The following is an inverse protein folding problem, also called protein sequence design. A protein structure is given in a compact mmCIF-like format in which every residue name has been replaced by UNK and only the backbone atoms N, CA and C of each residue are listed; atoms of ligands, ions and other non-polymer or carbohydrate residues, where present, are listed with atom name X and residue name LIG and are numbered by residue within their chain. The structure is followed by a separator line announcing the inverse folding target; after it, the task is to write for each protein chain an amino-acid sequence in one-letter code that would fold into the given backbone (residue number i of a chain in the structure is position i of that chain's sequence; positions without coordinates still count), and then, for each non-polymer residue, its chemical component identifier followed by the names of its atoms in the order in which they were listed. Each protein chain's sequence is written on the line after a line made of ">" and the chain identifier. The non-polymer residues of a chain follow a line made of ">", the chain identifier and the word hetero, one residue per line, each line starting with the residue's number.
data_IF_312530677921
#
_entry.id   IF_312530677921
#
_cell.length_a   1.000
_cell.length_b   1.000
_cell.length_c   1.000
_cell.angle_alpha   90.00
_cell.angle_beta   90.00
_cell.angle_gamma   90.00
#
_symmetry.space_group_name_H-M   'P 1'
#
loop_
_entity.id
_entity.type
_entity.pdbx_description
1 polymer ?
#
# COMPACT_ATOMS: atom_id res chain seq x y z
N UNK A 1 11.46 7.26 22.51
CA UNK A 1 10.21 7.83 22.82
C UNK A 1 9.76 8.68 22.11
N UNK A 2 8.49 8.57 21.78
CA UNK A 2 7.79 9.56 20.44
C UNK A 2 7.00 10.15 21.41
N UNK A 3 6.66 11.78 20.76
CA UNK A 3 6.29 12.74 21.63
C UNK A 3 5.29 13.81 20.75
N UNK A 4 4.07 13.42 20.82
CA UNK A 4 3.38 14.29 20.38
C UNK A 4 3.34 15.81 20.58
N UNK A 5 3.50 16.34 19.25
CA UNK A 5 3.59 18.11 19.38
C UNK A 5 2.04 18.43 19.53
N UNK A 6 2.17 20.26 20.81
CA UNK A 6 1.01 19.83 21.51
C UNK A 6 0.05 20.71 20.62
N UNK A 7 -0.14 20.98 19.29
CA UNK A 7 -1.06 21.19 18.60
C UNK A 7 -1.02 20.78 17.74
N UNK A 8 -0.43 18.92 17.40
CA UNK A 8 -0.98 18.01 16.48
C UNK A 8 -2.16 17.77 15.56
N UNK A 9 -3.26 17.40 16.94
CA UNK A 9 -4.46 16.74 16.65
C UNK A 9 -5.50 18.33 16.01
N UNK A 10 -4.80 19.34 16.77
CA UNK A 10 -5.44 20.31 16.21
C UNK A 10 -5.16 20.83 14.97
N UNK A 11 -3.92 20.52 14.34
CA UNK A 11 -3.39 21.27 12.98
C UNK A 11 -3.85 20.22 11.89
N UNK A 12 -4.09 18.73 12.81
CA UNK A 12 -4.38 17.76 11.71
C UNK A 12 -5.95 17.94 11.47
N UNK A 13 -7.01 18.26 12.47
CA UNK A 13 -8.48 19.13 12.54
C UNK A 13 -8.41 19.61 11.63
N UNK A 14 -7.76 21.01 11.44
CA UNK A 14 -8.01 22.98 10.48
C UNK A 14 -7.46 22.20 9.40
N UNK A 15 -6.40 21.64 8.97
CA UNK A 15 -6.59 21.26 7.96
C UNK A 15 -6.99 20.43 6.91
N UNK A 16 -7.71 19.03 7.57
CA UNK A 16 -8.60 18.27 6.89
C UNK A 16 -9.91 19.03 6.89
N UNK A 17 -10.33 20.14 7.95
CA UNK A 17 -11.65 20.67 7.94
C UNK A 17 -11.39 21.60 6.53
N UNK A 18 -10.47 22.51 6.35
CA UNK A 18 -10.18 23.17 5.47
C UNK A 18 -9.94 22.38 4.23
N UNK A 19 -9.63 21.46 4.06
CA UNK A 19 -9.43 20.46 2.81
C UNK A 19 -10.99 20.22 2.21
N UNK A 20 -11.34 19.62 2.86
CA UNK A 20 -13.05 19.03 3.06
C UNK A 20 -14.02 20.20 2.47
N UNK A 21 -13.96 21.56 3.13
CA UNK A 21 -14.63 22.65 2.42
C UNK A 21 -14.34 22.89 0.93
N UNK A 22 -12.96 23.27 0.87
CA UNK A 22 -12.12 23.32 -0.71
C UNK A 22 -12.55 22.40 -1.39
N UNK A 23 -13.01 21.27 -1.22
CA UNK A 23 -13.41 20.05 -1.96
C UNK A 23 -14.74 20.05 -2.27
N UNK A 24 -15.42 20.54 -1.21
CA UNK A 24 -17.00 20.56 -1.45
C UNK A 24 -17.11 21.53 -2.59
N UNK A 25 -16.59 23.12 -2.40
CA UNK A 25 -16.71 24.28 -3.45
C UNK A 25 -16.41 23.71 -4.58
N UNK A 26 -15.18 22.95 -4.74
CA UNK A 26 -14.54 22.46 -5.98
C UNK A 26 -15.38 21.70 -6.59
N UNK A 27 -15.98 20.44 -6.23
CA UNK A 27 -17.38 19.46 -6.51
C UNK A 27 -18.66 20.42 -6.94
N UNK A 28 -19.07 21.16 -6.09
CA UNK A 28 -20.49 22.42 -6.36
C UNK A 28 -19.61 23.07 -7.53
N UNK A 29 -18.77 23.58 -7.75
CA UNK A 29 -18.77 23.92 -9.19
C UNK A 29 -18.41 23.70 -10.28
N UNK A 30 -17.70 22.40 -10.09
CA UNK A 30 -17.22 21.33 -10.83
C UNK A 30 -19.46 20.81 -11.77
N UNK A 31 -19.51 20.54 -10.56
CA UNK A 31 -21.51 20.25 -11.15
C UNK A 31 -21.88 21.29 -11.34
N UNK A 32 -22.17 22.36 -11.07
CA UNK A 32 -22.62 23.38 -12.31
C UNK A 32 -22.12 23.97 -13.41
N UNK A 33 -20.97 23.57 -13.58
CA UNK A 33 -20.05 23.86 -15.04
C UNK A 33 -20.31 22.72 -15.99
N UNK A 34 -20.37 21.30 -15.45
CA UNK A 34 -21.60 20.38 -16.20
C UNK A 34 -22.95 20.45 -16.83
N UNK A 35 -23.69 21.13 -15.48
CA UNK A 35 -25.16 21.48 -16.09
C UNK A 35 -25.24 22.39 -16.83
N UNK A 36 -24.70 23.28 -16.88
CA UNK A 36 -24.39 24.48 -18.46
C UNK A 36 -24.04 24.01 -19.62
N UNK A 37 -23.19 22.80 -19.29
CA UNK A 37 -22.79 22.09 -20.69
C UNK A 37 -23.77 21.10 -21.14
N UNK A 38 -25.20 20.71 -20.09
CA UNK A 38 -25.72 19.79 -20.58
C UNK A 38 -25.10 18.78 -19.94
N UNK A 39 -24.11 18.18 -19.50
CA UNK A 39 -23.89 16.95 -19.16
C UNK A 39 -24.40 16.43 -17.82
N UNK A 40 -24.11 15.08 -17.19
CA UNK A 40 -24.67 14.46 -16.72
C UNK A 40 -24.25 15.35 -14.99
N UNK A 41 -24.52 14.31 -14.19
CA UNK A 41 -23.96 14.87 -12.70
C UNK A 41 -22.61 14.28 -12.90
N UNK A 42 -21.75 14.90 -11.83
CA UNK A 42 -20.25 14.74 -11.83
C UNK A 42 -20.46 14.15 -10.10
N UNK A 43 -19.92 12.75 -11.16
CA UNK A 43 -19.85 11.15 -9.63
C UNK A 43 -18.52 11.65 -9.76
N UNK A 44 -18.43 11.99 -8.01
CA UNK A 44 -17.45 11.65 -7.33
C UNK A 44 -17.00 10.18 -6.28
N UNK A 45 -17.76 9.79 -6.81
CA UNK A 45 -17.99 8.73 -5.57
C UNK A 45 -16.80 7.86 -4.96
N UNK A 46 -15.68 8.17 -5.26
CA UNK A 46 -14.56 7.91 -4.80
C UNK A 46 -13.57 8.79 -3.89
N UNK A 47 -13.70 9.99 -4.33
CA UNK A 47 -13.10 11.58 -3.56
C UNK A 47 -12.91 11.65 -2.50
N UNK A 48 -14.40 11.24 -2.19
CA UNK A 48 -15.08 11.74 -0.60
C UNK A 48 -14.25 10.69 0.49
N UNK A 49 -14.88 9.85 -0.11
CA UNK A 49 -14.42 8.20 0.38
C UNK A 49 -12.45 8.23 0.69
N UNK A 50 -11.85 8.39 -0.55
CA UNK A 50 -10.74 8.91 -0.17
C UNK A 50 -10.28 9.27 0.68
N UNK A 51 -10.65 10.97 0.54
CA UNK A 51 -10.59 11.51 1.67
C UNK A 51 -10.84 11.69 3.06
N UNK A 52 -11.80 10.99 3.39
CA UNK A 52 -12.71 10.39 4.57
C UNK A 52 -11.66 9.23 5.06
N UNK A 53 -10.66 8.35 4.58
CA UNK A 53 -10.05 7.09 4.85
C UNK A 53 -8.69 7.71 4.88
N UNK A 54 -7.71 8.47 4.07
CA UNK A 54 -6.78 9.33 4.46
C UNK A 54 -6.56 10.17 5.83
N UNK A 55 -7.78 11.05 6.20
CA UNK A 55 -7.97 11.70 7.34
C UNK A 55 -8.09 10.73 8.73
N UNK A 56 -8.63 9.30 8.07
CA UNK A 56 -9.11 8.52 9.65
C UNK A 56 -7.73 8.00 9.93
N UNK A 57 -6.95 7.52 8.80
CA UNK A 57 -5.31 7.22 8.70
C UNK A 57 -4.44 8.49 9.58
N UNK A 58 -4.35 9.86 9.46
CA UNK A 58 -3.75 10.74 9.79
C UNK A 58 -4.21 10.88 11.21
N UNK A 59 -5.43 10.62 11.72
CA UNK A 59 -5.86 10.24 13.23
C UNK A 59 -5.53 9.37 14.00
N UNK A 60 -5.82 8.24 13.28
CA UNK A 60 -4.92 7.21 13.82
C UNK A 60 -3.18 7.18 14.49
N UNK A 61 -2.73 7.61 13.52
CA UNK A 61 -1.20 8.18 13.81
C UNK A 61 -1.01 9.14 14.97
N UNK A 62 -2.33 9.83 15.40
CA UNK A 62 -1.71 10.33 16.69
C UNK A 62 -2.67 9.99 18.09
N UNK A 63 -2.86 8.22 17.59
CA UNK A 63 -3.38 7.48 18.51
C UNK A 63 -2.12 6.87 19.08
N UNK A 64 -1.23 6.85 19.91
CA UNK A 64 -0.36 6.05 20.57
C UNK A 64 -0.58 4.90 21.19
N UNK A 65 -1.78 4.87 21.98
CA UNK A 65 -2.21 3.42 22.45
C UNK A 65 -2.40 2.62 21.64
N UNK A 66 -3.06 3.05 20.65
CA UNK A 66 -3.68 2.13 19.01
C UNK A 66 -2.09 1.82 18.40
N UNK A 67 -0.85 2.82 18.08
CA UNK A 67 0.37 2.58 17.98
C UNK A 67 0.48 1.02 18.41
N UNK A 68 0.65 1.01 19.82
CA UNK A 68 1.08 0.24 20.90
C UNK A 68 0.51 -1.26 21.06
N UNK A 69 -0.53 -1.20 20.29
CA UNK A 69 -1.84 -2.48 20.13
C UNK A 69 -1.32 -2.76 19.03
N UNK A 70 -1.39 -2.11 17.61
CA UNK A 70 -0.79 -2.81 16.47
C UNK A 70 0.51 -3.35 16.58
N UNK A 71 1.34 -2.42 17.38
CA UNK A 71 2.74 -3.38 17.34
C UNK A 71 2.62 -4.99 18.21
N UNK A 72 1.70 -4.81 19.15
CA UNK A 72 1.80 -6.22 19.69
C UNK A 72 1.06 -6.98 18.82
N UNK A 73 -0.06 -6.89 18.00
CA UNK A 73 -0.49 -7.78 17.03
C UNK A 73 0.13 -8.21 16.06
N UNK A 74 0.93 -7.37 15.74
CA UNK A 74 1.74 -7.34 14.42
C UNK A 74 2.77 -8.54 15.11
N UNK A 75 3.42 -8.12 16.46
CA UNK A 75 4.54 -9.60 16.67
C UNK A 75 3.77 -10.70 16.83
N UNK A 76 2.73 -10.83 17.05
CA UNK A 76 2.05 -11.83 17.70
C UNK A 76 1.52 -13.02 16.80
N UNK A 77 1.11 -11.97 15.43
CA UNK A 77 1.06 -12.44 14.10
C UNK A 77 1.80 -12.94 13.44
N UNK A 78 3.25 -12.79 13.61
CA UNK A 78 4.25 -12.92 12.98
C UNK A 78 5.21 -14.01 13.79
N UNK A 79 4.76 -14.26 14.92
CA UNK A 79 5.71 -14.90 15.75
C UNK A 79 6.47 -16.34 15.36
N UNK A 80 5.68 -17.05 14.40
CA UNK A 80 6.09 -18.05 13.62
C UNK A 80 7.17 -17.86 12.91
N UNK A 81 7.63 -16.77 12.60
CA UNK A 81 8.53 -16.60 11.65
C UNK A 81 10.12 -16.42 12.24
N UNK A 82 9.78 -16.28 13.86
CA UNK A 82 11.36 -16.23 14.36
C UNK A 82 12.04 -15.20 14.25
N UNK A 83 12.18 -14.52 12.99
CA UNK A 83 13.04 -13.07 12.91
C UNK A 83 12.44 -11.69 13.17
N UNK A 84 10.89 -11.83 13.13
CA UNK A 84 10.34 -10.84 13.64
C UNK A 84 10.19 -10.24 14.61
N UNK A 85 10.51 -8.98 14.63
CA UNK A 85 10.38 -8.39 16.15
C UNK A 85 10.07 -6.60 16.26
N UNK A 86 9.36 -6.65 17.60
CA UNK A 86 9.34 -4.72 17.51
C UNK A 86 9.24 -4.37 18.82
N UNK A 87 9.72 -3.21 18.99
CA UNK A 87 10.29 -2.65 20.59
C UNK A 87 8.61 -2.87 21.13
N UNK A 88 9.54 -3.46 22.53
CA UNK A 88 8.03 -3.89 23.58
C UNK A 88 7.74 -2.17 24.46
N UNK A 89 6.79 -2.06 23.98
CA UNK A 89 5.72 -0.88 24.55
C UNK A 89 5.60 -0.86 26.41
N UNK A 90 6.37 0.29 26.82
CA UNK A 90 6.54 0.65 28.35
C UNK A 90 4.66 1.58 28.65
N UNK A 91 4.20 1.00 28.85
CA UNK A 91 2.58 1.68 29.89
C UNK A 91 2.89 2.81 31.10
N UNK A 92 4.21 2.47 31.57
CA UNK A 92 4.28 2.92 33.09
C UNK A 92 4.61 4.46 32.76
N UNK A 93 5.85 4.60 31.31
CA UNK A 93 6.30 5.65 30.83
C UNK A 93 5.60 6.62 29.64
N UNK A 94 4.45 5.89 29.50
CA UNK A 94 3.78 6.14 28.54
C UNK A 94 2.19 7.22 28.90
N UNK A 95 2.12 7.41 27.85
CA UNK A 95 0.74 8.51 28.23
C UNK A 95 -0.42 8.63 26.69
N UNK A 96 -1.19 8.92 26.50
CA UNK A 96 -1.95 9.35 25.36
C UNK A 96 -0.94 10.48 24.59
N UNK A 97 -0.26 10.90 24.82
CA UNK A 97 0.51 12.12 23.54
C UNK A 97 2.54 11.55 23.86
N UNK A 98 2.39 10.58 24.68
CA UNK A 98 4.06 10.32 24.79
C UNK A 98 3.47 8.71 24.65
N UNK A 99 4.30 8.11 23.22
CA UNK A 99 5.27 6.27 23.37
C UNK A 99 6.18 6.36 23.81
N UNK A 100 6.55 5.39 24.59
CA UNK A 100 7.69 5.31 25.02
C UNK A 100 7.66 3.52 25.15
N UNK A 101 9.16 3.24 24.19
CA UNK A 101 9.44 1.83 24.31
C UNK A 101 10.76 1.15 24.41
N UNK A 102 10.55 0.10 24.30
CA UNK A 102 12.30 -0.30 24.72
C UNK A 102 13.42 0.73 23.68
N UNK A 103 14.81 0.83 23.99
CA UNK A 103 15.73 1.02 22.81
C UNK A 103 16.02 -0.28 22.18
N UNK A 104 15.86 -0.51 21.00
CA UNK A 104 16.38 -1.51 20.21
C UNK A 104 18.22 -0.51 19.83
N UNK A 105 18.44 -2.30 20.05
CA UNK A 105 20.19 -2.42 19.35
C UNK A 105 20.13 -2.80 18.04
N UNK A 106 20.32 -1.85 17.11
CA UNK A 106 20.22 -2.58 15.43
C UNK A 106 20.80 -1.38 14.44
N UNK A 107 20.96 -1.59 13.84
CA UNK A 107 21.26 -0.76 12.56
C UNK A 107 20.03 -0.11 11.92
N UNK A 108 19.84 0.82 10.73
CA UNK A 108 19.43 0.69 9.86
C UNK A 108 20.14 0.43 8.67
N UNK A 109 19.29 0.54 7.39
CA UNK A 109 19.52 0.24 6.11
C UNK A 109 20.87 0.59 5.60
N UNK A 110 21.00 1.98 5.77
CA UNK A 110 22.45 3.50 5.48
C UNK A 110 23.64 2.65 5.95
N UNK A 111 23.53 2.06 7.23
CA UNK A 111 24.57 2.25 8.35
C UNK A 111 25.14 0.55 8.03
N UNK A 112 24.04 -0.72 7.68
CA UNK A 112 24.52 -1.42 7.32
C UNK A 112 25.53 -2.07 6.17
N UNK A 113 26.31 -3.52 6.09
CA UNK A 113 27.25 -3.58 5.31
C UNK A 113 26.27 -3.88 3.89
N UNK A 114 26.79 -3.91 3.02
CA UNK A 114 25.63 -4.77 1.70
C UNK A 114 25.19 -5.99 2.00
N UNK A 115 26.29 -6.83 2.68
CA UNK A 115 25.46 -8.45 2.89
C UNK A 115 24.37 -7.97 4.21
N UNK A 116 24.60 -7.56 5.08
CA UNK A 116 23.69 -7.10 6.13
C UNK A 116 22.10 -6.41 5.32
N UNK A 117 22.51 -5.69 4.78
CA UNK A 117 21.54 -4.81 4.33
C UNK A 117 20.51 -5.76 3.22
N UNK A 118 20.99 -6.80 2.82
CA UNK A 118 20.48 -7.53 1.69
C UNK A 118 19.81 -8.45 2.39
N UNK A 119 20.05 -8.96 3.76
CA UNK A 119 19.74 -9.81 4.78
C UNK A 119 18.39 -8.96 5.05
N UNK A 120 18.67 -7.92 5.76
CA UNK A 120 17.38 -7.07 6.49
C UNK A 120 16.16 -6.75 5.40
N UNK A 121 16.68 -6.61 3.63
CA UNK A 121 15.71 -6.37 2.92
C UNK A 121 14.97 -7.95 2.63
N UNK A 122 15.45 -9.26 2.39
CA UNK A 122 15.36 -10.27 2.00
C UNK A 122 13.64 -10.77 3.50
N UNK A 123 14.57 -10.38 4.97
CA UNK A 123 13.84 -10.68 6.09
C UNK A 123 12.45 -9.76 5.85
N UNK A 124 12.43 -8.58 5.87
CA UNK A 124 11.61 -7.53 5.78
C UNK A 124 10.41 -8.03 4.76
N UNK A 125 11.01 -8.45 3.46
CA UNK A 125 9.65 -8.78 2.35
C UNK A 125 8.91 -10.11 2.61
N UNK A 126 9.62 -10.99 3.59
CA UNK A 126 9.22 -12.08 3.83
C UNK A 126 8.18 -12.01 4.71
N UNK A 127 8.90 -11.02 5.81
CA UNK A 127 7.77 -10.82 6.96
C UNK A 127 6.47 -9.85 6.10
N UNK A 128 6.85 -8.95 5.80
CA UNK A 128 5.22 -8.14 4.64
C UNK A 128 4.59 -9.07 3.61
N UNK A 129 5.46 -10.22 3.09
CA UNK A 129 4.80 -11.36 2.33
C UNK A 129 3.93 -12.31 3.17
N UNK A 130 4.43 -12.52 4.27
CA UNK A 130 3.50 -13.44 5.01
C UNK A 130 2.57 -12.47 6.11
N UNK A 131 2.65 -11.46 5.98
CA UNK A 131 1.74 -10.48 6.82
C UNK A 131 0.31 -10.14 5.90
N UNK A 132 0.72 -10.41 4.45
CA UNK A 132 -0.60 -10.29 3.73
C UNK A 132 -1.27 -11.35 3.48
N UNK A 133 -0.42 -12.44 2.80
CA UNK A 133 -1.16 -13.68 1.96
C UNK A 133 -1.61 -14.95 3.16
N UNK A 134 -0.94 -14.50 4.60
CA UNK A 134 -0.74 -15.88 6.02
C UNK A 134 -1.48 -15.04 6.54
N UNK A 135 -1.32 -13.88 7.31
CA UNK A 135 -2.29 -13.14 8.65
C UNK A 135 -3.28 -11.88 8.35
N UNK A 136 -3.35 -11.58 7.65
CA UNK A 136 -4.01 -10.52 6.59
C UNK A 136 -4.20 -9.23 7.58
N UNK A 137 -2.62 -8.77 8.21
CA UNK A 137 -2.79 -7.83 9.36
C UNK A 137 -1.55 -7.22 8.88
N UNK A 138 -1.39 -6.49 8.13
CA UNK A 138 -0.30 -5.35 7.62
C UNK A 138 0.27 -4.54 7.52
N UNK A 139 1.37 -3.88 7.69
CA UNK A 139 2.05 -2.47 7.88
C UNK A 139 2.03 -2.19 6.82
N UNK A 140 0.82 -0.73 6.66
CA UNK A 140 0.73 -0.13 5.44
C UNK A 140 1.98 0.86 5.09
N UNK A 141 3.15 1.07 5.76
CA UNK A 141 4.35 1.88 5.32
C UNK A 141 5.68 1.33 5.78
N UNK A 142 6.31 -0.10 5.60
CA UNK A 142 7.12 -0.48 6.01
C UNK A 142 8.35 0.14 5.11
N UNK A 143 8.37 0.99 5.14
CA UNK A 143 9.66 1.49 4.79
C UNK A 143 10.84 2.06 5.53
N UNK A 144 12.03 1.97 4.45
CA UNK A 144 13.66 1.81 5.48
C UNK A 144 14.08 2.06 6.63
N UNK A 145 13.33 3.94 6.78
CA UNK A 145 13.39 4.10 7.63
C UNK A 145 12.80 3.47 9.40
N UNK A 146 11.55 2.43 8.70
CA UNK A 146 10.64 2.28 10.17
C UNK A 146 11.43 0.86 10.21
N UNK A 147 12.55 0.31 9.75
CA UNK A 147 13.34 -0.80 9.64
C UNK A 147 14.56 -0.75 10.46
N UNK A 148 15.10 -1.71 10.79
CA UNK A 148 16.23 -2.25 11.71
C UNK A 148 17.02 -3.65 11.77
N UNK A 149 17.95 -3.60 11.39
CA UNK A 149 18.59 -5.16 11.58
C UNK A 149 19.31 -5.31 13.15
N UNK A 150 18.65 -6.06 13.82
CA UNK A 150 19.71 -6.41 15.57
C UNK A 150 20.94 -6.91 15.26
N UNK A 151 21.67 -7.21 15.97
CA UNK A 151 22.76 -7.89 15.89
C UNK A 151 22.67 -9.63 16.07
N UNK A 152 21.39 -9.65 16.71
CA UNK A 152 21.24 -11.30 16.61
C UNK A 152 20.64 -11.47 15.51
N UNK A 153 20.17 -10.83 14.00
CA UNK A 153 20.00 -10.69 12.85
C UNK A 153 18.27 -10.94 12.70
N UNK A 154 17.88 -10.61 13.67
CA UNK A 154 16.32 -10.17 13.60
C UNK A 154 15.88 -8.56 12.63
N UNK A 155 15.12 -9.04 11.97
CA UNK A 155 14.78 -7.69 11.62
C UNK A 155 13.39 -6.94 12.54
N UNK A 156 13.21 -5.81 12.78
CA UNK A 156 12.41 -5.15 13.83
C UNK A 156 12.33 -4.07 12.85
N UNK A 157 10.49 -4.00 13.15
CA UNK A 157 9.65 -2.98 12.91
C UNK A 157 9.73 -1.99 14.08
N UNK A 158 9.49 -0.65 13.51
CA UNK A 158 9.63 0.40 14.57
C UNK A 158 8.48 1.46 14.62
N UNK A 159 7.62 1.46 13.63
CA UNK A 159 6.63 2.33 13.68
C UNK A 159 5.14 1.38 13.35
N UNK A 160 4.45 1.67 13.88
CA UNK A 160 2.77 1.31 13.93
C UNK A 160 1.68 1.99 13.84
N UNK A 161 1.77 3.61 13.52
CA UNK A 161 0.97 4.23 13.08
C UNK A 161 -0.39 3.81 11.74
N UNK A 162 0.28 3.06 11.06
CA UNK A 162 -0.29 2.82 9.81
C UNK A 162 -0.62 1.44 9.49
N UNK A 163 -1.68 0.78 10.19
CA UNK A 163 -2.12 -0.89 9.88
C UNK A 163 -3.20 -0.98 9.29
N UNK A 164 -3.23 -2.10 7.90
CA UNK A 164 -4.44 -2.67 7.54
C UNK A 164 -4.99 -4.10 7.90
N UNK A 165 -6.46 -4.01 8.06
CA UNK A 165 -6.47 -5.67 7.76
C UNK A 165 -7.05 -5.60 6.60
N UNK A 166 -6.91 -6.78 5.93
CA UNK A 166 -7.15 -7.71 4.32
C UNK A 166 -7.87 -8.68 4.72
N UNK A 167 -9.03 -8.44 3.96
CA UNK A 167 -9.92 -9.50 3.71
C UNK A 167 -9.12 -11.36 2.92
N UNK A 168 -10.09 -12.03 3.53
CA UNK A 168 -9.35 -13.17 3.20
C UNK A 168 -9.19 -13.76 1.54
N UNK A 169 -10.56 -13.35 0.88
CA UNK A 169 -10.77 -13.41 -0.32
C UNK A 169 -9.63 -12.27 -1.44
N UNK A 170 -8.69 -11.67 -1.00
CA UNK A 170 -8.05 -10.64 -1.32
C UNK A 170 -6.36 -11.36 -0.97
N UNK A 171 -6.36 -11.55 0.80
CA UNK A 171 -5.22 -12.43 0.87
C UNK A 171 -4.79 -13.75 -0.45
N UNK A 172 -6.16 -14.34 -0.37
CA UNK A 172 -5.74 -15.77 -1.42
C UNK A 172 -5.67 -15.23 -2.84
N UNK A 173 -6.34 -14.15 -3.44
CA UNK A 173 -5.86 -13.69 -5.06
C UNK A 173 -4.39 -13.14 -4.56
N UNK A 174 -3.90 -12.37 -4.06
CA UNK A 174 -2.54 -11.97 -3.81
C UNK A 174 -1.27 -13.29 -3.60
N UNK A 175 -1.94 -14.49 -2.76
CA UNK A 175 -1.38 -15.43 -3.07
C UNK A 175 -0.86 -16.31 -4.21
N UNK A 176 -2.16 -16.84 -4.94
CA UNK A 176 -2.24 -16.83 -5.99
C UNK A 176 -1.13 -16.27 -7.18
N UNK A 177 -1.46 -14.76 -7.37
CA UNK A 177 -0.93 -13.96 -7.75
C UNK A 177 0.61 -14.34 -7.88
N UNK A 178 1.47 -14.63 -6.79
CA UNK A 178 2.83 -14.16 -6.24
C UNK A 178 3.08 -16.06 -6.76
N UNK A 179 2.12 -16.97 -6.58
CA UNK A 179 2.67 -18.34 -7.26
C UNK A 179 2.39 -18.02 -8.90
N UNK A 180 1.66 -17.88 -9.41
CA UNK A 180 1.42 -17.58 -10.75
C UNK A 180 2.69 -16.74 -11.72
N UNK A 181 2.99 -15.53 -11.15
CA UNK A 181 4.39 -14.43 -11.51
C UNK A 181 5.57 -15.29 -10.96
N UNK A 182 5.70 -16.81 -10.18
CA UNK A 182 6.88 -17.81 -9.66
C UNK A 182 6.72 -18.84 -10.63
N UNK A 183 5.82 -18.83 -11.68
CA UNK A 183 5.34 -20.26 -12.15
C UNK A 183 5.60 -19.24 -13.79
N UNK A 184 5.11 -18.20 -13.97
CA UNK A 184 5.39 -17.78 -15.12
C UNK A 184 3.98 -17.90 -15.96
N UNK A 185 3.54 -17.64 -14.93
CA UNK A 185 1.80 -18.16 -15.60
C UNK A 185 1.08 -16.94 -15.91
N UNK A 186 1.16 -16.11 -16.66
CA UNK A 186 0.53 -14.99 -16.84
C UNK A 186 -0.58 -14.58 -17.01
N UNK A 187 -1.52 -15.49 -17.29
CA UNK A 187 -2.76 -15.72 -17.63
C UNK A 187 -3.27 -15.79 -16.14
N UNK A 188 -3.17 -16.67 -14.93
CA UNK A 188 -3.53 -17.03 -13.55
C UNK A 188 -3.05 -14.89 -13.11
N UNK A 189 -1.65 -14.92 -13.43
CA UNK A 189 -1.41 -13.63 -12.62
C UNK A 189 -2.34 -12.03 -13.26
N UNK A 190 -2.56 -11.91 -14.46
CA UNK A 190 -3.74 -11.10 -14.37
C UNK A 190 -5.07 -11.27 -14.29
N UNK A 191 -5.48 -12.51 -13.84
CA UNK A 191 -6.88 -12.77 -13.22
C UNK A 191 -6.71 -12.34 -11.58
N UNK A 192 -5.57 -12.79 -10.61
CA UNK A 192 -5.40 -12.67 -9.46
C UNK A 192 -5.45 -10.61 -9.47
N UNK A 193 -4.77 -10.27 -10.49
CA UNK A 193 -4.71 -8.73 -10.77
C UNK A 193 -6.62 -8.29 -11.11
N UNK A 194 -7.28 -8.90 -11.46
CA UNK A 194 -8.35 -8.69 -11.87
C UNK A 194 -8.97 -8.82 -10.40
N UNK A 195 -8.60 -9.80 -9.74
CA UNK A 195 -9.81 -10.00 -8.71
C UNK A 195 -9.14 -9.29 -7.21
N UNK A 196 -8.16 -8.95 -7.02
CA UNK A 196 -7.90 -7.89 -6.16
C UNK A 196 -8.65 -6.77 -6.54
N UNK A 197 -8.51 -6.15 -7.76
CA UNK A 197 -9.30 -5.07 -8.39
C UNK A 197 -8.38 -3.83 -8.79
N UNK A 198 -7.12 -4.62 -8.65
CA UNK A 198 -5.81 -3.66 -9.73
C UNK A 198 -6.44 -3.34 -11.50
N UNK A 199 -6.85 -4.12 -11.59
CA UNK A 199 -7.62 -4.53 -13.41
C UNK A 199 -9.27 -4.17 -12.88
N UNK A 200 -9.55 -3.23 -13.92
CA UNK A 200 -10.74 -2.79 -14.27
C UNK A 200 -11.27 -4.19 -15.17
N UNK A 201 -12.87 -3.85 -15.69
CA UNK A 201 -13.12 -5.11 -16.37
C UNK A 201 -14.72 -4.33 -17.11
N UNK A 202 -14.51 -3.93 -18.64
CA UNK A 202 -13.34 -4.21 -19.35
C UNK A 202 -12.45 -3.68 -19.18
N UNK A 203 -11.36 -4.46 -19.59
CA UNK A 203 -9.58 -3.82 -19.25
C UNK A 203 -9.54 -2.87 -20.52
N UNK A 204 -8.52 -1.68 -20.31
CA UNK A 204 -8.50 -0.31 -21.04
C UNK A 204 -7.25 -0.23 -21.03
N UNK A 205 -6.45 0.59 -22.08
CA UNK A 205 -5.33 0.72 -22.38
C UNK A 205 -5.08 1.79 -22.77
N UNK A 206 -4.02 2.61 -22.66
CA UNK A 206 -3.61 3.86 -23.40
C UNK A 206 -2.01 3.55 -23.71
N UNK A 207 -1.20 3.73 -24.59
CA UNK A 207 0.04 4.35 -25.49
C UNK A 207 0.79 5.58 -24.33
N UNK A 208 0.04 6.41 -24.63
CA UNK A 208 0.42 7.98 -24.41
C UNK A 208 -0.62 8.18 -23.28
N UNK A 209 -0.39 9.35 -22.04
CA UNK A 209 -1.21 9.71 -21.25
C UNK A 209 -2.41 10.76 -21.98
N UNK A 210 -1.85 11.34 -22.72
CA UNK A 210 -2.45 12.42 -24.09
C UNK A 210 -3.84 12.00 -24.68
N UNK A 211 -3.56 10.49 -24.70
CA UNK A 211 -4.81 9.42 -25.19
C UNK A 211 -5.98 9.41 -24.71
N UNK A 212 -6.92 9.25 -25.43
CA UNK A 212 -8.13 8.51 -25.04
C UNK A 212 -8.05 7.10 -24.63
N UNK A 213 -9.04 6.18 -23.77
CA UNK A 213 -8.34 4.65 -23.08
C UNK A 213 -9.30 4.49 -24.35
N UNK A 214 -8.52 3.01 -24.86
CA UNK A 214 -8.64 2.17 -25.56
C UNK A 214 -9.36 0.76 -25.20
N UNK A 215 -10.01 0.17 -25.48
CA UNK A 215 -10.32 -0.70 -24.69
C UNK A 215 -9.62 -2.14 -26.05
N UNK A 216 -9.43 -3.22 -24.95
CA UNK A 216 -8.45 -4.30 -25.39
C UNK A 216 -9.19 -5.17 -26.90
N UNK A 217 -8.87 -5.65 -27.63
CA UNK A 217 -10.03 -5.92 -28.61
C UNK A 217 -10.22 -7.16 -28.70
N UNK A 218 -9.97 -7.84 -27.33
CA UNK A 218 -10.36 -9.47 -27.25
C UNK A 218 -11.65 -8.99 -26.18
N UNK A 219 -12.56 -10.24 -26.27
CA UNK A 219 -13.85 -10.19 -25.35
C UNK A 219 -13.69 -9.28 -23.88
N UNK A 220 -12.81 -10.22 -23.13
CA UNK A 220 -11.99 -9.55 -21.72
C UNK A 220 -10.70 -8.89 -21.56
N UNK A 221 -10.14 -8.57 -22.66
CA UNK A 221 -8.89 -7.82 -23.14
C UNK A 221 -7.68 -8.92 -21.92
N UNK A 222 -7.96 -9.82 -21.17
CA UNK A 222 -7.25 -10.26 -20.10
C UNK A 222 -5.78 -11.04 -20.85
N UNK A 223 -6.44 -12.15 -21.87
CA UNK A 223 -5.03 -12.94 -22.81
C UNK A 223 -4.44 -11.67 -23.14
N UNK A 224 -4.59 -10.51 -23.88
CA UNK A 224 -4.05 -9.75 -24.39
C UNK A 224 -2.96 -8.54 -23.87
N UNK A 225 -3.70 -8.51 -22.20
CA UNK A 225 -2.63 -8.38 -21.28
C UNK A 225 -1.34 -9.43 -20.73
N UNK A 226 -2.39 -10.30 -20.54
CA UNK A 226 -1.22 -11.96 -20.19
C UNK A 226 0.01 -11.89 -21.41
N UNK A 227 -0.44 -11.96 -22.28
CA UNK A 227 0.83 -11.90 -23.08
C UNK A 227 1.51 -10.64 -23.30
N UNK A 228 1.29 -9.15 -23.29
CA UNK A 228 1.92 -8.10 -22.76
C UNK A 228 2.54 -8.21 -21.54
N UNK A 229 2.30 -8.64 -20.49
CA UNK A 229 2.94 -8.94 -19.06
C UNK A 229 4.17 -10.23 -19.62
N UNK A 230 3.90 -11.24 -20.39
CA UNK A 230 4.93 -11.88 -20.63
C UNK A 230 5.71 -11.42 -21.57
N UNK A 231 6.12 -10.69 -22.78
CA UNK A 231 7.12 -10.09 -23.26
C UNK A 231 7.76 -8.81 -22.94
N UNK A 232 6.87 -7.92 -21.41
CA UNK A 232 7.50 -7.30 -20.45
C UNK A 232 8.35 -7.94 -19.50
N UNK A 233 8.42 -8.80 -19.26
CA UNK A 233 8.98 -10.10 -18.54
C UNK A 233 9.91 -10.76 -18.77
N UNK A 234 9.81 -10.97 -20.37
CA UNK A 234 10.96 -11.46 -21.24
C UNK A 234 11.99 -10.74 -21.62
N UNK A 235 11.71 -9.17 -21.30
CA UNK A 235 12.62 -8.43 -22.33
C UNK A 235 13.80 -7.86 -20.90
N UNK A 236 13.39 -7.94 -19.59
CA UNK A 236 14.32 -7.83 -19.05
C UNK A 236 15.49 -8.41 -18.79
N UNK A 237 16.47 -8.43 -19.57
CA UNK A 237 17.82 -8.89 -19.97
C UNK A 237 18.73 -7.88 -18.49
N UNK A 238 19.27 -8.70 -17.87
CA UNK A 238 19.93 -7.72 -16.86
C UNK A 238 20.21 -7.18 -15.77
N UNK A 239 19.36 -8.36 -15.04
CA UNK A 239 19.62 -8.16 -13.26
C UNK A 239 18.37 -7.25 -12.42
N UNK A 240 17.68 -6.44 -12.85
CA UNK A 240 16.47 -6.58 -12.74
C UNK A 240 15.16 -7.69 -12.53
N UNK A 241 15.04 -7.49 -10.91
CA UNK A 241 14.47 -8.70 -10.71
C UNK A 241 13.12 -8.34 -10.90
N UNK A 242 12.71 -10.01 -11.34
CA UNK A 242 11.17 -10.10 -12.28
C UNK A 242 9.91 -9.28 -11.46
N UNK A 243 10.19 -9.33 -10.05
CA UNK A 243 8.95 -8.37 -9.53
C UNK A 243 9.57 -6.56 -9.67
N UNK A 244 10.56 -5.90 -9.79
CA UNK A 244 10.88 -4.97 -10.50
C UNK A 244 10.59 -4.84 -12.25
N UNK A 245 10.49 -5.39 -12.89
CA UNK A 245 9.70 -6.05 -14.58
C UNK A 245 8.25 -5.87 -13.81
N UNK A 246 7.79 -6.33 -12.95
CA UNK A 246 6.49 -6.07 -12.56
C UNK A 246 5.80 -4.97 -12.03
N UNK A 247 6.57 -4.51 -11.32
CA UNK A 247 6.34 -2.88 -11.14
C UNK A 247 6.44 -2.11 -12.09
N UNK A 248 7.29 -2.01 -12.80
CA UNK A 248 7.40 -0.87 -14.38
C UNK A 248 6.12 -1.47 -14.73
N UNK A 249 5.48 -2.89 -15.46
CA UNK A 249 4.36 -3.31 -15.63
C UNK A 249 3.11 -2.58 -14.88
N UNK A 250 2.79 -2.54 -13.87
CA UNK A 250 1.68 -2.26 -12.77
C UNK A 250 1.95 -0.52 -12.82
N UNK A 251 3.25 -0.11 -13.13
CA UNK A 251 3.09 1.44 -13.10
C UNK A 251 2.61 1.67 -14.15
N UNK A 252 2.47 1.44 -15.43
CA UNK A 252 2.03 1.59 -16.88
C UNK A 252 0.66 1.76 -16.27
N UNK A 253 0.49 0.53 -15.88
CA UNK A 253 -1.04 0.42 -15.80
C UNK A 253 -2.17 1.40 -14.93
N UNK A 254 -1.16 1.10 -13.45
CA UNK A 254 -1.96 1.97 -12.69
C UNK A 254 -1.87 3.33 -13.19
N UNK A 255 -0.89 3.80 -13.97
CA UNK A 255 -1.04 5.37 -15.05
C UNK A 255 -2.25 5.22 -16.27
N UNK A 256 -2.71 3.72 -16.32
CA UNK A 256 -3.59 3.77 -17.46
C UNK A 256 -5.24 3.14 -17.12
N UNK A 257 -4.85 2.74 -15.90
CA UNK A 257 -6.00 2.27 -15.20
C UNK A 257 -7.13 3.73 -15.06
N UNK A 258 -8.23 3.74 -15.66
CA UNK A 258 -9.28 4.55 -14.94
C UNK A 258 -9.21 4.57 -13.97
N UNK A 259 -9.33 5.47 -13.29
CA UNK A 259 -9.81 6.03 -12.12
C UNK A 259 -10.89 5.31 -11.75
N UNK A 260 -11.18 4.84 -10.50
CA UNK A 260 -12.38 4.15 -9.88
C UNK A 260 -14.01 5.10 -10.45
N UNK A 261 -13.46 6.36 -10.86
CA UNK A 261 -14.07 7.39 -11.25
C UNK A 261 -14.64 7.31 -13.03
N UNK A 262 -14.22 6.22 -13.52
CA UNK A 262 -14.40 6.54 -14.78
C UNK A 262 -15.52 5.18 -15.28
N UNK A 263 -16.24 4.69 -14.03
CA UNK A 263 -16.73 3.69 -14.19
C UNK A 263 -17.74 4.21 -14.42
N UNK A 264 -18.78 4.66 -15.48
CA UNK A 264 -19.72 4.94 -15.26
C UNK A 264 -20.92 4.19 -15.75
#
# INVERSE_FOLDING_TARGET
>A
MKVQRPDALRTVAIDYTCFAVVWKLIERWWSFQRKLKGEGPFDNGDIGDVVDTVADGLFDELDYDLEALNADRFRESLDFLGFVDVPTFLPELSTNRVLTTEWIRGAHLEALSVKDGALMTQLAVEACTASLVLTGYVHADPHEGNLMLREDGKVVFLDFGLMSGVDGYIMESFAQGIRACLAEDYESLARAFQDVGFLTTPLQFRENPKQAYELYDTPNGLDQFANELREAMATTEGGTSRFGALAEVLNCLLYTSPSPRDRG
#
